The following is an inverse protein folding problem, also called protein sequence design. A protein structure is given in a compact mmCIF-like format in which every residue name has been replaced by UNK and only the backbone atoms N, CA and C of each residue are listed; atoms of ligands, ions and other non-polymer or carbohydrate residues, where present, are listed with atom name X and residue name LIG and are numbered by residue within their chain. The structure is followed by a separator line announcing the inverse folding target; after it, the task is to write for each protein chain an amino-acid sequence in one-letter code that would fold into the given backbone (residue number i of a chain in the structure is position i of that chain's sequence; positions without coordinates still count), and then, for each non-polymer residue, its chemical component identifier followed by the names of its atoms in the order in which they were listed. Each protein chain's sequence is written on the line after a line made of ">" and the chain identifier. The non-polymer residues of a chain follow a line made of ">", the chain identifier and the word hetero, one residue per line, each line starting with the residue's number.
data_IF_886480127551
#
_entry.id   IF_886480127551
#
_cell.length_a   1.000
_cell.length_b   1.000
_cell.length_c   1.000
_cell.angle_alpha   90.00
_cell.angle_beta   90.00
_cell.angle_gamma   90.00
#
_symmetry.space_group_name_H-M   'P 1'
#
loop_
_entity.id
_entity.type
_entity.pdbx_description
1 polymer ?
#
# COMPACT_ATOMS: atom_id res chain seq x y z
N UNK A 1 -4.90 -22.85 25.77
CA UNK A 1 -5.01 -22.06 25.00
C UNK A 1 -5.57 -22.99 23.33
N UNK A 2 -6.61 -22.91 22.76
CA UNK A 2 -6.32 -23.04 21.41
C UNK A 2 -6.03 -22.80 20.39
N UNK A 3 -4.45 -22.98 19.93
CA UNK A 3 -4.24 -22.13 18.73
C UNK A 3 -5.34 -21.42 18.00
N UNK A 4 -4.91 -20.56 17.43
CA UNK A 4 -5.54 -20.01 16.04
C UNK A 4 -5.28 -20.33 14.94
N UNK A 5 -6.36 -20.35 14.17
CA UNK A 5 -6.02 -21.12 12.79
C UNK A 5 -5.48 -20.34 11.69
N UNK A 6 -4.82 -20.40 11.14
CA UNK A 6 -4.17 -19.52 9.84
C UNK A 6 -4.11 -20.24 8.45
N UNK A 7 -4.65 -19.98 7.67
CA UNK A 7 -4.70 -20.23 6.15
C UNK A 7 -4.46 -19.32 5.04
N UNK A 8 -2.91 -19.58 4.82
CA UNK A 8 -2.31 -18.36 3.89
C UNK A 8 -2.50 -18.97 2.37
N UNK A 9 -2.81 -17.96 1.78
CA UNK A 9 -3.23 -18.35 0.24
C UNK A 9 -2.06 -18.14 -0.42
N UNK A 10 -2.24 -19.83 -1.53
CA UNK A 10 -1.32 -19.22 -2.46
C UNK A 10 -1.94 -19.54 -3.65
N UNK A 11 -1.74 -18.75 -4.82
CA UNK A 11 -2.31 -18.97 -6.30
C UNK A 11 -0.98 -19.29 -7.34
N UNK A 12 -0.71 -19.20 -8.77
CA UNK A 12 0.29 -18.77 -9.45
C UNK A 12 0.70 -17.66 -9.49
N UNK A 13 -0.37 -16.39 -9.26
CA UNK A 13 0.27 -15.10 -9.57
C UNK A 13 1.16 -14.57 -7.46
N UNK A 14 0.86 -15.52 -7.09
CA UNK A 14 1.40 -14.96 -5.53
C UNK A 14 2.92 -15.11 -5.60
N UNK A 15 3.32 -13.57 -5.24
CA UNK A 15 4.49 -13.24 -4.40
C UNK A 15 5.35 -13.84 -3.54
N UNK A 16 6.25 -14.75 -3.52
CA UNK A 16 6.87 -15.68 -2.78
C UNK A 16 7.28 -14.42 -1.70
N UNK A 17 7.80 -13.75 -1.70
CA UNK A 17 8.36 -12.54 -0.46
C UNK A 17 7.71 -12.76 0.59
N UNK A 18 6.08 -11.68 0.29
CA UNK A 18 5.59 -12.32 1.16
C UNK A 18 4.74 -13.03 1.52
N UNK A 19 4.11 -14.18 1.12
CA UNK A 19 4.16 -15.65 1.57
C UNK A 19 4.78 -16.63 2.30
N UNK A 20 6.17 -16.27 2.11
CA UNK A 20 7.04 -16.61 3.12
C UNK A 20 7.31 -16.13 4.61
N UNK A 21 7.46 -14.56 4.05
CA UNK A 21 7.75 -13.89 5.28
C UNK A 21 6.30 -13.68 6.43
N UNK A 22 4.92 -13.76 5.84
CA UNK A 22 3.80 -13.99 6.74
C UNK A 22 4.27 -15.42 7.43
N UNK A 23 4.55 -16.36 6.99
CA UNK A 23 4.72 -17.71 6.74
C UNK A 23 5.52 -17.99 8.44
N UNK A 24 6.68 -17.75 7.48
CA UNK A 24 8.27 -17.78 8.90
C UNK A 24 7.90 -17.24 10.19
N UNK A 25 7.52 -15.72 9.97
CA UNK A 25 7.29 -15.14 11.43
C UNK A 25 6.13 -15.34 12.05
N UNK A 26 4.83 -15.79 11.67
CA UNK A 26 4.00 -16.21 12.27
C UNK A 26 4.23 -17.65 12.79
N UNK A 27 4.95 -18.37 12.50
CA UNK A 27 5.32 -20.03 12.68
C UNK A 27 6.71 -19.44 13.86
N UNK A 28 7.25 -18.45 14.29
CA UNK A 28 8.54 -17.94 14.62
C UNK A 28 8.46 -18.06 16.61
N UNK A 29 7.60 -18.89 16.78
CA UNK A 29 7.52 -18.65 18.49
C UNK A 29 7.78 -19.34 19.09
N UNK A 30 7.75 -20.32 18.73
CA UNK A 30 8.99 -21.40 19.64
C UNK A 30 10.36 -21.45 19.61
N UNK A 31 10.55 -21.06 18.68
CA UNK A 31 12.07 -20.19 18.74
C UNK A 31 12.26 -19.01 19.61
N UNK A 32 11.56 -18.41 19.06
CA UNK A 32 11.49 -16.79 19.53
C UNK A 32 11.21 -16.74 21.22
N UNK A 33 10.88 -17.83 21.77
CA UNK A 33 10.41 -17.54 23.32
C UNK A 33 11.43 -18.02 23.95
N UNK A 34 12.26 -18.57 23.29
CA UNK A 34 14.24 -19.11 23.93
C UNK A 34 15.15 -17.91 24.24
N UNK A 35 14.56 -16.70 23.48
CA UNK A 35 15.53 -15.13 23.59
C UNK A 35 14.20 -14.28 24.40
N UNK A 36 13.07 -14.62 24.63
CA UNK A 36 11.98 -13.34 24.99
C UNK A 36 10.82 -14.43 25.75
N UNK A 37 10.92 -14.18 27.35
CA UNK A 37 9.97 -14.79 27.79
C UNK A 37 8.12 -14.41 27.88
N UNK A 38 7.96 -12.87 27.36
CA UNK A 38 7.23 -12.17 26.70
C UNK A 38 6.58 -12.90 25.99
N UNK A 39 7.31 -14.03 24.76
CA UNK A 39 6.40 -14.95 24.11
C UNK A 39 5.78 -15.79 24.75
N UNK A 40 5.19 -16.53 24.12
CA UNK A 40 4.28 -17.87 24.18
C UNK A 40 5.43 -19.16 24.07
N UNK A 41 5.39 -20.08 24.46
CA UNK A 41 6.77 -21.30 24.50
C UNK A 41 5.71 -22.14 23.72
N UNK A 42 4.88 -22.44 23.29
CA UNK A 42 3.82 -23.20 22.75
C UNK A 42 3.45 -21.74 21.00
N UNK A 43 3.37 -22.24 19.72
CA UNK A 43 2.71 -21.19 18.75
C UNK A 43 1.04 -21.38 19.36
N UNK A 44 1.14 -19.89 19.06
CA UNK A 44 -0.59 -19.15 19.51
C UNK A 44 -1.29 -19.37 17.50
N UNK A 45 -0.34 -19.59 16.83
CA UNK A 45 -0.69 -19.77 15.74
C UNK A 45 -0.62 -21.33 15.05
N UNK A 46 -1.63 -21.84 14.82
CA UNK A 46 -1.12 -23.11 13.20
C UNK A 46 -2.04 -22.17 11.75
N UNK A 47 -0.39 -22.07 11.52
CA UNK A 47 -0.26 -21.98 9.73
C UNK A 47 0.07 -22.69 8.90
N UNK A 48 -0.68 -22.83 7.82
CA UNK A 48 -0.95 -23.29 6.74
C UNK A 48 -0.83 -22.81 5.47
N UNK A 49 -0.05 -23.54 4.44
CA UNK A 49 -0.48 -22.66 3.21
C UNK A 49 -1.54 -23.20 2.54
N UNK A 50 -2.37 -23.08 1.55
CA UNK A 50 -3.55 -23.03 1.06
C UNK A 50 -3.43 -22.86 -0.47
N UNK A 51 -3.74 -24.24 -1.45
CA UNK A 51 -3.46 -23.53 -2.80
C UNK A 51 -5.02 -24.44 -3.22
N UNK A 52 -4.77 -24.28 -4.90
CA UNK A 52 -6.37 -25.38 -5.40
C UNK A 52 -5.74 -26.45 -5.72
N UNK A 53 -4.73 -27.11 -5.83
CA UNK A 53 -4.12 -28.42 -5.30
C UNK A 53 -2.81 -28.52 -4.65
N UNK A 54 -2.84 -29.79 -4.22
CA UNK A 54 -1.11 -30.51 -3.75
C UNK A 54 -0.47 -29.99 -4.50
N UNK A 55 -0.25 -30.22 -5.62
CA UNK A 55 0.71 -30.52 -6.56
C UNK A 55 1.82 -29.47 -6.52
N UNK A 56 2.85 -29.53 -7.39
CA UNK A 56 3.72 -28.41 -7.39
C UNK A 56 3.27 -27.24 -8.04
N UNK A 57 3.05 -26.25 -7.78
CA UNK A 57 3.11 -24.84 -8.34
C UNK A 57 4.36 -23.88 -8.61
N UNK A 58 4.47 -23.35 -9.75
CA UNK A 58 5.20 -22.33 -9.80
C UNK A 58 4.58 -20.62 -9.51
N UNK A 59 5.00 -20.18 -8.45
CA UNK A 59 4.74 -18.69 -8.11
C UNK A 59 4.91 -17.81 -8.92
N UNK A 60 4.33 -16.50 -9.09
CA UNK A 60 4.96 -15.17 -9.96
C UNK A 60 6.51 -14.93 -9.68
N UNK A 61 6.91 -15.43 -8.41
CA UNK A 61 8.57 -14.68 -8.19
C UNK A 61 9.62 -16.27 -9.20
N UNK A 62 8.67 -17.05 -9.97
CA UNK A 62 9.28 -18.29 -10.72
C UNK A 62 9.94 -19.51 -9.59
N UNK A 63 9.90 -19.07 -8.10
CA UNK A 63 9.82 -20.12 -7.34
C UNK A 63 8.88 -21.71 -6.99
N UNK A 64 9.08 -22.81 -7.06
CA UNK A 64 8.03 -23.73 -6.44
C UNK A 64 7.75 -23.96 -5.66
N UNK A 65 6.67 -24.17 -5.15
CA UNK A 65 5.82 -24.20 -3.84
C UNK A 65 4.92 -25.45 -3.92
N UNK A 66 5.21 -26.41 -2.77
CA UNK A 66 4.10 -27.37 -2.60
C UNK A 66 2.96 -26.39 -1.32
N UNK A 67 1.92 -26.35 -1.39
CA UNK A 67 0.56 -26.37 -0.62
C UNK A 67 0.58 -26.98 0.43
N UNK A 68 0.67 -27.12 2.20
CA UNK A 68 0.08 -28.29 2.85
C UNK A 68 -1.34 -29.02 2.47
N UNK A 69 -2.25 -28.07 1.88
CA UNK A 69 -3.89 -28.57 1.58
C UNK A 69 -3.78 -28.14 0.25
N UNK A 70 -5.10 -28.55 -0.18
CA UNK A 70 -6.17 -27.80 -1.22
C UNK A 70 -7.11 -27.14 -0.37
N UNK A 71 -7.19 -25.66 -0.50
CA UNK A 71 -8.28 -25.15 -0.26
C UNK A 71 -9.63 -25.83 0.18
N UNK A 72 -9.97 -26.35 -0.73
CA UNK A 72 -11.21 -27.40 -0.53
C UNK A 72 -11.36 -27.96 0.71
N UNK A 73 -10.07 -28.56 1.03
CA UNK A 73 -10.14 -29.62 2.00
C UNK A 73 -10.01 -28.95 3.45
N UNK A 74 -9.87 -27.36 3.57
CA UNK A 74 -10.28 -26.80 4.65
C UNK A 74 -11.59 -25.90 5.02
N UNK A 75 -12.79 -26.68 5.68
CA UNK A 75 -13.75 -26.40 5.87
C UNK A 75 -13.54 -25.30 7.07
N UNK A 76 -13.09 -24.85 7.85
CA UNK A 76 -13.18 -23.69 8.93
C UNK A 76 -11.52 -23.25 9.26
N UNK A 77 -11.24 -21.98 9.23
CA UNK A 77 -10.03 -21.65 9.86
C UNK A 77 -10.63 -19.78 10.05
N UNK A 78 -9.49 -19.28 11.12
CA UNK A 78 -9.65 -18.40 12.18
C UNK A 78 -9.37 -16.73 11.47
N UNK A 79 -8.78 -17.15 10.59
CA UNK A 79 -7.73 -16.13 9.76
C UNK A 79 -7.41 -16.69 8.67
N UNK A 80 -7.51 -16.04 7.56
CA UNK A 80 -7.43 -16.29 6.36
C UNK A 80 -6.62 -15.16 5.37
N UNK A 81 -5.33 -15.24 5.29
CA UNK A 81 -4.22 -14.33 3.94
C UNK A 81 -3.98 -14.51 3.12
N UNK A 82 -4.55 -13.50 2.16
CA UNK A 82 -4.15 -13.26 0.94
C UNK A 82 -2.79 -12.46 0.41
N UNK A 83 -1.43 -13.53 0.07
CA UNK A 83 -0.22 -12.22 0.18
C UNK A 83 -0.27 -11.47 -1.14
N UNK A 84 0.89 -10.53 -1.24
CA UNK A 84 0.75 -10.29 -2.58
C UNK A 84 0.64 -10.75 -3.58
N UNK A 85 -0.04 -10.31 -4.89
CA UNK A 85 -0.24 -11.43 -6.00
C UNK A 85 0.53 -10.58 -6.93
N UNK A 86 0.43 -11.08 -8.65
CA UNK A 86 1.45 -10.02 -9.18
C UNK A 86 0.10 -9.27 -10.46
N UNK A 87 0.04 -8.19 -10.68
CA UNK A 87 -0.49 -7.08 -11.22
C UNK A 87 0.41 -6.95 -12.85
N UNK A 88 0.52 -7.67 -13.63
CA UNK A 88 0.80 -7.74 -14.91
C UNK A 88 0.52 -6.64 -15.64
N UNK A 89 1.35 -5.83 -15.93
CA UNK A 89 1.60 -4.33 -16.72
C UNK A 89 0.57 -3.84 -16.34
N UNK A 90 -0.09 -4.06 -15.05
CA UNK A 90 -0.79 -2.79 -14.14
C UNK A 90 -2.28 -3.72 -14.75
N UNK A 91 -2.78 -4.54 -15.01
CA UNK A 91 -3.73 -5.23 -15.28
C UNK A 91 -4.34 -6.18 -14.64
N UNK A 92 -5.16 -5.88 -14.23
CA UNK A 92 -5.85 -7.14 -13.61
C UNK A 92 -7.08 -7.95 -13.86
N UNK A 93 -7.19 -9.06 -14.02
CA UNK A 93 -8.19 -9.85 -15.19
C UNK A 93 -8.91 -10.49 -13.87
N UNK A 94 -10.22 -10.35 -13.29
CA UNK A 94 -11.12 -11.00 -12.49
C UNK A 94 -11.48 -12.14 -13.43
N UNK A 95 -11.96 -12.75 -11.96
CA UNK A 95 -12.74 -14.44 -12.73
C UNK A 95 -11.73 -15.53 -12.84
N UNK A 96 -9.86 -15.14 -12.74
CA UNK A 96 -9.47 -16.52 -12.70
C UNK A 96 -9.14 -17.48 -12.09
N UNK A 97 -9.60 -17.02 -10.65
CA UNK A 97 -9.71 -17.55 -9.16
C UNK A 97 -11.32 -17.66 -8.52
N UNK A 98 -11.64 -18.72 -9.40
CA UNK A 98 -13.51 -18.44 -9.00
C UNK A 98 -13.59 -19.69 -7.97
N UNK A 99 -13.19 -20.60 -7.87
CA UNK A 99 -13.24 -21.76 -6.59
C UNK A 99 -12.34 -21.04 -5.65
N UNK A 100 -11.20 -20.04 -5.56
CA UNK A 100 -10.80 -19.46 -4.30
C UNK A 100 -11.27 -18.41 -3.84
N UNK A 101 -12.25 -17.47 -4.83
CA UNK A 101 -13.33 -16.34 -4.27
C UNK A 101 -14.47 -17.26 -3.53
N UNK A 102 -14.69 -18.20 -4.19
CA UNK A 102 -16.20 -18.66 -3.42
C UNK A 102 -15.67 -19.50 -1.84
N UNK A 103 -14.38 -19.90 -1.93
CA UNK A 103 -14.08 -20.48 -0.61
C UNK A 103 -13.54 -19.10 0.92
N UNK A 104 -12.80 -18.16 -0.14
CA UNK A 104 -13.23 -16.65 0.57
C UNK A 104 -14.10 -16.59 1.27
N UNK A 105 -15.55 -16.14 0.50
CA UNK A 105 -17.05 -16.28 0.69
C UNK A 105 -17.43 -17.02 2.08
N UNK A 106 -16.90 -18.30 1.48
CA UNK A 106 -17.73 -19.04 2.25
C UNK A 106 -16.78 -19.03 4.19
N UNK A 107 -15.30 -18.85 4.28
CA UNK A 107 -14.44 -18.93 5.01
C UNK A 107 -14.91 -17.47 5.83
N UNK A 108 -15.55 -16.41 5.07
CA UNK A 108 -15.89 -15.07 5.79
C UNK A 108 -17.15 -15.48 6.51
N UNK A 109 -18.00 -15.88 6.07
CA UNK A 109 -19.59 -16.54 6.30
C UNK A 109 -19.72 -17.50 7.59
N UNK A 110 -18.69 -18.09 8.20
CA UNK A 110 -17.95 -19.06 8.90
C UNK A 110 -17.68 -17.71 10.30
N UNK A 111 -17.41 -16.85 9.90
CA UNK A 111 -16.88 -15.71 11.02
C UNK A 111 -15.27 -15.62 10.66
N UNK A 112 -14.70 -15.97 9.61
CA UNK A 112 -12.93 -15.70 9.61
C UNK A 112 -12.76 -14.38 9.47
N UNK A 113 -11.61 -13.76 9.88
CA UNK A 113 -11.02 -12.66 9.44
C UNK A 113 -10.28 -12.76 8.34
N UNK A 114 -10.54 -11.79 7.14
CA UNK A 114 -9.31 -11.77 5.90
C UNK A 114 -8.81 -10.63 6.24
N UNK A 115 -7.84 -11.19 5.83
CA UNK A 115 -6.31 -10.38 5.94
C UNK A 115 -5.79 -10.23 4.24
N UNK A 116 -5.01 -9.26 3.83
CA UNK A 116 -4.61 -9.39 2.66
C UNK A 116 -3.14 -8.55 2.65
N UNK A 117 -2.13 -8.50 2.36
CA UNK A 117 -1.50 -7.79 1.66
C UNK A 117 -0.69 -6.89 0.29
N UNK A 118 -0.83 -5.63 0.41
CA UNK A 118 -0.22 -5.19 -1.02
C UNK A 118 -1.39 -5.76 -2.20
N UNK A 119 -1.18 -6.13 -2.82
CA UNK A 119 -2.20 -5.85 -4.38
C UNK A 119 -3.38 -7.95 -3.85
N UNK A 120 -2.75 -8.26 -3.00
CA UNK A 120 -3.62 -9.15 -2.59
C UNK A 120 -5.30 -9.20 -2.06
N UNK A 121 -5.29 -7.58 -2.35
CA UNK A 121 -6.87 -7.19 -1.73
C UNK A 121 -7.46 -7.27 -3.28
N UNK A 122 -6.82 -7.29 -4.24
CA UNK A 122 -7.57 -7.34 -5.51
C UNK A 122 -8.61 -8.79 -5.69
N UNK A 123 -7.49 -9.91 -5.08
CA UNK A 123 -8.62 -11.14 -4.50
C UNK A 123 -9.53 -11.12 -3.84
N UNK A 124 -9.61 -9.98 -2.88
CA UNK A 124 -10.73 -9.83 -1.56
C UNK A 124 -11.62 -9.54 -2.22
N UNK A 125 -11.15 -8.32 -3.37
CA UNK A 125 -12.38 -7.33 -4.08
C UNK A 125 -13.47 -8.33 -4.31
N UNK A 126 -12.56 -8.75 -5.71
CA UNK A 126 -13.46 -9.96 -6.26
C UNK A 126 -14.78 -10.67 -5.53
N UNK A 127 -14.16 -11.19 -4.01
CA UNK A 127 -15.73 -11.39 -3.42
C UNK A 127 -16.69 -10.87 -3.35
N UNK A 128 -16.79 -9.03 -3.80
CA UNK A 128 -17.94 -8.39 -3.27
C UNK A 128 -17.92 -7.73 -1.80
N UNK A 129 -17.41 -8.51 -0.82
CA UNK A 129 -17.36 -8.25 0.23
C UNK A 129 -16.51 -6.80 0.68
N UNK A 130 -15.96 -6.46 0.20
CA UNK A 130 -15.25 -5.20 0.41
C UNK A 130 -15.95 -3.97 -0.16
N UNK A 131 -16.97 -3.82 -0.80
CA UNK A 131 -18.25 -3.27 -1.33
C UNK A 131 -18.66 -2.15 -0.47
N UNK A 132 -18.48 -1.12 -0.82
CA UNK A 132 -19.18 0.18 0.20
C UNK A 132 -17.87 0.20 1.45
N UNK A 133 -16.93 -0.30 1.74
CA UNK A 133 -16.06 -0.14 2.56
C UNK A 133 -15.08 -0.05 2.00
N UNK A 134 -13.80 0.78 3.49
CA UNK A 134 -12.46 1.16 3.13
C UNK A 134 -11.68 -0.04 2.94
N UNK A 135 -10.50 0.33 2.04
CA UNK A 135 -9.33 -0.94 1.68
C UNK A 135 -8.26 -0.41 1.47
N UNK A 136 -7.10 -0.77 1.77
CA UNK A 136 -6.04 0.11 1.52
C UNK A 136 -5.08 -1.39 0.96
N UNK A 137 -4.41 -0.28 -0.13
CA UNK A 137 -3.29 -1.44 -0.98
C UNK A 137 -2.03 -0.70 -1.37
N UNK A 138 -1.13 -1.64 -2.33
CA UNK A 138 -0.50 -0.81 -2.53
C UNK A 138 -0.47 0.58 -4.22
N UNK A 139 -0.39 1.86 -3.61
CA UNK A 139 -0.59 2.83 -4.46
C UNK A 139 -0.46 2.61 -6.14
N UNK A 140 0.60 1.92 -6.78
CA UNK A 140 1.07 1.74 -7.94
C UNK A 140 -0.17 1.32 -8.56
N UNK A 141 -0.65 0.33 -7.97
CA UNK A 141 -1.75 -0.47 -8.63
C UNK A 141 -3.48 0.79 -8.44
N UNK A 142 -3.69 1.18 -7.89
CA UNK A 142 -4.34 1.70 -7.56
C UNK A 142 -5.42 2.12 -8.70
N UNK A 143 -4.80 3.05 -9.19
CA UNK A 143 -5.95 3.29 -10.66
C UNK A 143 -6.48 1.73 -11.54
N UNK A 144 -5.93 0.55 -11.13
CA UNK A 144 -6.29 -0.98 -12.20
C UNK A 144 -6.92 -0.89 -11.15
N UNK A 145 -7.27 -0.90 -9.43
CA UNK A 145 -8.01 -1.53 -8.28
C UNK A 145 -9.59 -0.99 -8.54
N UNK A 146 -9.36 0.65 -8.99
CA UNK A 146 -10.26 1.97 -9.08
C UNK A 146 -11.31 0.91 -10.18
N UNK A 147 -11.37 0.93 -11.31
CA UNK A 147 -11.49 0.66 -12.39
C UNK A 147 -12.11 -0.69 -12.41
N UNK A 148 -11.49 -1.50 -11.39
CA UNK A 148 -12.26 -2.79 -11.65
C UNK A 148 -13.19 -3.18 -10.07
N UNK A 149 -12.93 -2.20 -9.19
CA UNK A 149 -13.65 -2.52 -7.69
C UNK A 149 -13.62 -0.67 -7.69
N UNK A 150 -14.94 -0.16 -8.21
CA UNK A 150 -15.54 1.23 -8.02
C UNK A 150 -15.99 1.48 -6.67
N UNK A 151 -16.62 0.61 -6.30
CA UNK A 151 -17.47 0.07 -5.10
C UNK A 151 -16.85 0.36 -3.68
N UNK A 152 -15.62 0.05 -4.08
CA UNK A 152 -14.66 -0.03 -2.39
C UNK A 152 -13.68 1.56 -2.39
N UNK A 153 -13.28 1.85 -1.22
CA UNK A 153 -13.18 3.04 -0.74
C UNK A 153 -11.71 2.87 -0.63
N UNK A 154 -10.93 3.20 -1.55
CA UNK A 154 -9.09 3.45 -1.27
C UNK A 154 -8.79 4.05 -0.56
N UNK A 155 -8.24 3.81 0.72
CA UNK A 155 -7.19 5.06 1.69
C UNK A 155 -6.11 4.64 1.55
N UNK A 156 -5.29 5.20 0.58
CA UNK A 156 -3.69 4.78 0.25
C UNK A 156 -2.89 5.25 0.98
N UNK A 157 -3.66 6.34 1.95
CA UNK A 157 -2.33 7.20 2.83
C UNK A 157 -2.22 6.08 4.16
N UNK A 158 -2.74 5.14 4.05
CA UNK A 158 -2.85 4.04 5.67
C UNK A 158 -2.53 3.05 5.48
N UNK A 159 -1.52 3.18 6.05
CA UNK A 159 -0.77 1.79 6.11
C UNK A 159 -1.50 0.34 6.12
N UNK A 160 -2.52 0.27 7.23
CA UNK A 160 -3.34 -0.71 7.80
C UNK A 160 -5.02 -0.35 7.42
N UNK A 161 -5.34 -0.87 6.99
CA UNK A 161 -7.09 -0.36 7.10
C UNK A 161 -8.03 -2.15 7.21
N UNK A 162 -8.66 -1.45 8.74
CA UNK A 162 -9.25 -2.46 9.57
C UNK A 162 -10.62 -2.53 9.16
N UNK A 163 -11.59 -3.01 8.73
CA UNK A 163 -13.27 -2.83 8.40
C UNK A 163 -13.75 -3.98 8.63
N UNK A 164 -15.12 -3.45 8.33
CA UNK A 164 -16.08 -4.71 8.99
C UNK A 164 -16.62 -4.52 10.03
N UNK A 165 -18.35 -4.70 10.63
CA UNK A 165 -18.64 -4.59 11.65
C UNK A 165 -18.02 -4.90 12.88
N UNK A 166 -17.00 -6.37 12.66
CA UNK A 166 -16.49 -6.87 14.25
C UNK A 166 -14.89 -7.17 13.10
N UNK A 167 -14.62 -6.19 12.51
CA UNK A 167 -13.17 -5.94 12.23
C UNK A 167 -13.02 -7.16 11.72
N UNK A 168 -13.76 -7.42 10.28
CA UNK A 168 -13.04 -8.89 9.72
C UNK A 168 -12.29 -8.65 8.57
N UNK A 169 -12.03 -7.52 8.11
CA UNK A 169 -11.21 -7.48 7.17
C UNK A 169 -9.83 -6.32 7.40
N UNK A 170 -8.85 -7.15 6.97
CA UNK A 170 -7.33 -6.21 7.40
C UNK A 170 -6.52 -6.21 6.52
N UNK A 171 -6.31 -5.06 6.12
CA UNK A 171 -5.88 -4.90 4.71
C UNK A 171 -4.58 -3.75 5.08
N UNK A 172 -3.05 -4.33 4.41
CA UNK A 172 -1.81 -4.07 4.84
C UNK A 172 -1.39 -3.29 3.30
N UNK A 173 -1.00 -2.10 3.01
CA UNK A 173 -0.48 -1.43 1.80
C UNK A 173 0.31 -1.70 1.20
N UNK A 174 1.40 -0.99 1.34
CA UNK A 174 3.17 -1.45 0.19
C UNK A 174 3.80 -3.08 0.38
N UNK A 175 4.06 -3.67 -0.35
CA UNK A 175 4.51 -4.48 -0.34
C UNK A 175 5.46 -5.09 1.00
N UNK A 176 6.13 -4.43 1.65
CA UNK A 176 6.89 -4.85 2.84
C UNK A 176 5.72 -4.35 3.97
N UNK A 177 4.49 -3.95 4.02
CA UNK A 177 3.53 -3.67 4.80
C UNK A 177 2.88 -5.00 5.89
N UNK A 178 3.36 -6.07 4.68
CA UNK A 178 2.88 -7.64 5.20
C UNK A 178 3.33 -7.88 7.15
N UNK A 179 4.33 -7.14 7.15
CA UNK A 179 4.72 -7.07 8.43
C UNK A 179 4.03 -6.22 9.72
N UNK A 180 3.88 -4.97 9.33
CA UNK A 180 2.57 -4.57 10.02
C UNK A 180 1.01 -5.66 10.21
N UNK A 181 1.01 -6.00 9.26
CA UNK A 181 -0.33 -6.79 9.17
C UNK A 181 0.21 -8.34 9.92
N UNK A 182 1.32 -8.70 10.38
CA UNK A 182 1.78 -9.83 10.94
C UNK A 182 1.50 -9.32 12.97
N UNK A 183 2.29 -8.05 12.83
CA UNK A 183 2.45 -7.43 14.23
C UNK A 183 1.07 -7.34 14.61
N UNK A 184 0.57 -6.85 13.87
CA UNK A 184 -1.00 -6.48 14.05
C UNK A 184 -2.26 -7.52 14.91
N UNK A 185 -1.50 -8.58 13.97
CA UNK A 185 -2.35 -10.04 14.34
C UNK A 185 -1.73 -9.90 15.65
N UNK A 186 -0.50 -10.37 15.82
CA UNK A 186 0.02 -10.70 17.08
C UNK A 186 -0.52 -10.29 18.12
N UNK A 187 -0.87 -8.42 18.11
CA UNK A 187 -1.24 -8.09 19.06
C UNK A 187 -2.52 -8.08 19.09
N UNK A 188 -3.64 -8.49 18.61
CA UNK A 188 -5.06 -8.89 18.22
C UNK A 188 -5.32 -10.38 19.13
N UNK A 189 -4.43 -11.12 18.38
CA UNK A 189 -4.76 -12.39 19.02
C UNK A 189 -3.64 -13.30 19.81
N UNK A 190 -2.55 -12.19 20.71
CA UNK A 190 -1.89 -12.52 21.37
C UNK A 190 -1.54 -11.54 22.86
N UNK A 191 -0.56 -10.76 22.00
CA UNK A 191 -0.56 -8.93 23.03
C UNK A 191 0.10 -8.54 22.67
N UNK A 192 0.16 -7.27 22.91
CA UNK A 192 1.13 -5.77 22.51
C UNK A 192 2.74 -6.36 22.70
N UNK A 193 2.92 -6.86 24.01
CA UNK A 193 4.01 -7.47 24.27
C UNK A 193 4.43 -8.09 23.40
N UNK A 194 3.95 -9.28 23.08
CA UNK A 194 4.57 -10.39 21.89
C UNK A 194 4.76 -9.68 21.29
N UNK A 195 4.16 -8.41 20.19
CA UNK A 195 4.27 -7.99 19.35
C UNK A 195 5.47 -6.87 18.81
N UNK A 196 5.71 -6.44 20.16
CA UNK A 196 6.92 -5.71 20.85
C UNK A 196 8.57 -6.78 20.48
N UNK A 197 8.32 -7.88 21.26
CA UNK A 197 9.58 -8.60 21.24
C UNK A 197 9.31 -9.57 19.72
N UNK A 198 8.75 -9.58 19.10
CA UNK A 198 8.66 -9.89 17.76
C UNK A 198 9.44 -9.03 16.90
N UNK A 199 9.30 -7.77 16.71
CA UNK A 199 9.54 -6.57 16.32
C UNK A 199 10.96 -6.15 16.29
N UNK A 200 11.17 -6.58 17.49
CA UNK A 200 12.56 -6.14 17.88
C UNK A 200 13.66 -7.62 17.54
N UNK A 201 13.48 -8.61 17.55
CA UNK A 201 14.11 -9.73 17.24
C UNK A 201 14.09 -10.00 15.74
N UNK A 202 13.13 -9.35 14.98
CA UNK A 202 13.10 -9.36 13.04
C UNK A 202 13.54 -7.88 12.83
N UNK A 203 13.75 -7.36 13.62
CA UNK A 203 14.33 -5.37 13.18
C UNK A 203 13.29 -4.93 12.56
N UNK A 204 11.74 -5.30 12.84
CA UNK A 204 10.39 -4.49 11.85
C UNK A 204 10.10 -3.39 12.99
N UNK A 205 9.82 -2.70 12.03
CA UNK A 205 9.72 -1.33 12.83
C UNK A 205 8.27 -0.87 12.18
N UNK A 206 7.08 -0.52 12.57
CA UNK A 206 5.69 -0.44 12.54
C UNK A 206 5.84 1.06 11.47
N UNK A 207 5.08 1.11 10.26
CA UNK A 207 4.96 2.12 9.36
C UNK A 207 4.33 3.24 9.97
N UNK A 208 4.22 4.23 11.58
CA UNK A 208 3.74 4.75 12.33
C UNK A 208 3.05 5.81 11.00
N UNK A 209 3.95 6.40 10.31
CA UNK A 209 3.64 7.85 9.30
C UNK A 209 2.82 6.95 8.34
N UNK A 210 2.32 5.40 8.24
CA UNK A 210 1.30 5.46 7.37
C UNK A 210 2.28 5.07 5.95
N UNK A 211 1.86 5.44 4.77
CA UNK A 211 2.16 4.84 3.40
C UNK A 211 2.20 6.55 2.72
N UNK A 212 1.58 7.75 2.84
CA UNK A 212 1.71 9.27 2.53
C UNK A 212 3.03 9.06 1.89
N UNK A 213 4.09 9.20 2.75
CA UNK A 213 5.39 9.51 2.49
C UNK A 213 5.90 8.45 0.57
N UNK A 214 5.71 7.33 0.85
CA UNK A 214 6.00 6.57 -0.57
C UNK A 214 5.10 6.88 -1.69
N UNK A 215 3.98 7.33 -1.77
CA UNK A 215 3.08 7.37 -2.84
C UNK A 215 3.62 8.64 -4.02
N UNK A 216 3.56 8.53 -4.84
CA UNK A 216 3.98 8.91 -6.02
C UNK A 216 2.68 9.61 -6.49
N UNK A 217 3.05 10.81 -6.98
CA UNK A 217 1.42 11.62 -7.35
C UNK A 217 1.56 10.82 -9.07
N UNK A 218 0.70 10.51 -9.24
CA UNK A 218 0.30 10.07 -10.53
C UNK A 218 -0.28 11.11 -11.11
N UNK A 219 0.28 11.36 -12.71
CA UNK A 219 -0.53 12.38 -13.31
C UNK A 219 -1.49 11.76 -14.08
N UNK A 220 -2.96 12.42 -13.98
CA UNK A 220 -4.59 11.31 -14.47
C UNK A 220 -4.11 12.23 -15.82
N UNK A 221 -3.03 11.11 -17.28
CA UNK A 221 -3.42 11.62 -18.37
C UNK A 221 -4.60 11.14 -19.48
N UNK A 222 -5.21 10.12 -18.52
CA UNK A 222 -6.58 9.23 -19.51
C UNK A 222 -7.38 10.59 -19.26
N UNK A 223 -7.34 11.39 -19.96
CA UNK A 223 -8.80 12.13 -20.78
C UNK A 223 -8.74 12.82 -22.07
N UNK A 224 -9.67 12.93 -22.94
CA UNK A 224 -9.72 13.32 -24.03
C UNK A 224 -10.04 14.92 -24.23
N UNK A 225 -9.43 15.60 -23.16
CA UNK A 225 -9.75 17.24 -23.43
C UNK A 225 -7.85 17.93 -23.48
N UNK A 226 -8.15 17.85 -24.35
CA UNK A 226 -6.65 18.52 -25.37
C UNK A 226 -6.13 19.86 -24.68
N UNK A 227 -7.05 20.70 -24.50
CA UNK A 227 -6.90 22.35 -24.01
C UNK A 227 -6.18 21.59 -22.21
N UNK A 228 -6.44 20.83 -21.52
CA UNK A 228 -6.17 20.68 -19.78
C UNK A 228 -5.10 19.77 -20.37
N UNK A 229 -5.48 19.03 -21.07
CA UNK A 229 -3.43 17.81 -21.74
C UNK A 229 -2.32 19.24 -21.76
N UNK A 230 -2.45 20.21 -22.90
CA UNK A 230 -1.34 21.11 -22.96
C UNK A 230 -1.41 21.43 -21.74
N UNK A 231 -2.35 21.91 -21.04
CA UNK A 231 -2.02 23.01 -19.57
C UNK A 231 -0.69 22.01 -18.79
N UNK A 232 -0.92 20.28 -18.81
CA UNK A 232 -0.62 19.75 -17.88
C UNK A 232 1.03 19.57 -18.33
N UNK A 233 0.90 19.77 -20.24
CA UNK A 233 2.53 19.28 -20.36
C UNK A 233 3.27 20.42 -20.04
N UNK A 234 2.67 21.70 -20.09
CA UNK A 234 3.10 22.89 -19.51
C UNK A 234 3.74 23.01 -18.19
N UNK A 235 2.69 22.69 -17.61
CA UNK A 235 3.10 22.71 -16.13
C UNK A 235 4.15 21.70 -15.86
N UNK A 236 4.24 20.40 -16.08
CA UNK A 236 5.53 19.80 -16.10
C UNK A 236 6.89 20.06 -16.17
N UNK A 237 6.73 21.63 -16.65
CA UNK A 237 7.89 22.95 -16.81
C UNK A 237 7.71 23.78 -15.71
N UNK A 238 6.58 23.77 -16.03
CA UNK A 238 6.85 25.20 -14.89
C UNK A 238 5.96 25.73 -14.20
N UNK A 239 5.52 24.64 -13.35
CA UNK A 239 5.34 24.46 -11.94
C UNK A 239 5.18 25.36 -11.05
N UNK A 240 6.68 25.70 -11.30
CA UNK A 240 7.50 26.39 -10.31
C UNK A 240 7.42 28.03 -10.00
N UNK A 241 7.09 28.28 -11.17
CA UNK A 241 7.06 29.98 -11.37
C UNK A 241 5.63 30.81 -10.22
N UNK A 242 6.18 31.92 -10.35
CA UNK A 242 4.81 32.07 -9.14
C UNK A 242 3.68 32.14 -9.24
N UNK A 243 3.09 32.09 -10.67
CA UNK A 243 1.74 32.09 -10.59
C UNK A 243 1.08 31.39 -11.89
N UNK A 244 1.43 30.05 -11.90
CA UNK A 244 1.18 28.86 -12.79
C UNK A 244 -0.10 28.57 -13.13
N UNK A 245 -1.09 28.82 -12.52
CA UNK A 245 -2.53 29.20 -12.83
C UNK A 245 -3.46 29.88 -14.21
N UNK A 246 -2.52 31.22 -13.11
CA UNK A 246 -3.05 32.49 -14.04
C UNK A 246 -1.98 32.60 -15.80
N UNK A 247 -1.10 31.90 -15.75
CA UNK A 247 -0.26 31.60 -16.83
C UNK A 247 -1.44 30.86 -18.23
N UNK A 248 -1.72 29.47 -17.19
CA UNK A 248 -2.08 28.64 -18.16
C UNK A 248 -3.81 29.02 -18.36
N UNK A 249 -4.03 29.62 -17.44
CA UNK A 249 -5.31 29.95 -17.85
C UNK A 249 -5.74 31.62 -18.91
N UNK A 250 -4.54 31.79 -19.22
CA UNK A 250 -4.56 33.04 -20.51
C UNK A 250 -4.14 32.20 -21.76
N UNK A 251 -3.27 31.24 -21.55
CA UNK A 251 -2.74 30.45 -22.93
C UNK A 251 -4.37 29.61 -23.25
N UNK A 252 -4.98 28.78 -22.13
CA UNK A 252 -5.98 28.11 -22.95
C UNK A 252 -6.92 29.21 -23.49
N UNK A 253 -6.85 30.45 -23.51
CA UNK A 253 -8.05 30.66 -24.26
C UNK A 253 -9.42 31.21 -24.22
N UNK A 254 -9.93 30.29 -22.63
CA UNK A 254 -11.07 30.13 -22.63
C UNK A 254 -11.04 31.07 -21.03
N UNK A 255 -12.15 31.43 -20.37
CA UNK A 255 -12.78 31.88 -19.27
C UNK A 255 -11.85 30.84 -17.87
N UNK A 256 -11.45 31.74 -16.59
CA UNK A 256 -11.24 31.02 -15.79
C UNK A 256 -11.70 30.09 -14.90
N UNK A 257 -13.19 30.13 -14.83
CA UNK A 257 -14.38 29.28 -14.54
C UNK A 257 -14.48 28.57 -15.35
N UNK A 258 -14.15 28.46 -16.69
CA UNK A 258 -14.22 27.38 -17.31
C UNK A 258 -13.37 26.54 -16.89
N UNK A 259 -12.38 26.99 -17.08
CA UNK A 259 -10.65 26.16 -17.23
C UNK A 259 -10.74 25.53 -15.87
N UNK A 260 -10.80 25.99 -14.78
CA UNK A 260 -10.49 25.39 -13.27
C UNK A 260 -12.19 24.15 -13.46
N UNK A 261 -13.05 24.70 -13.93
CA UNK A 261 -14.19 23.29 -14.29
C UNK A 261 -13.25 22.18 -14.77
N UNK A 262 -13.21 22.67 -16.28
CA UNK A 262 -12.36 21.54 -17.34
C UNK A 262 -11.25 20.50 -16.85
N UNK A 263 -10.29 21.15 -15.99
CA UNK A 263 -9.56 20.83 -15.67
C UNK A 263 -9.90 19.97 -14.11
N UNK A 264 -10.76 20.11 -13.12
CA UNK A 264 -11.01 19.08 -12.20
C UNK A 264 -12.03 18.21 -12.60
N UNK A 265 -12.72 18.40 -13.60
CA UNK A 265 -13.26 17.08 -14.54
C UNK A 265 -12.64 16.01 -14.84
N UNK A 266 -11.48 16.76 -15.59
CA UNK A 266 -10.10 15.68 -16.49
C UNK A 266 -9.13 14.81 -15.71
N UNK A 267 -8.99 16.06 -15.11
CA UNK A 267 -7.82 15.51 -13.90
C UNK A 267 -8.05 15.18 -12.34
N UNK A 268 -9.46 14.97 -11.80
CA UNK A 268 -10.12 15.09 -10.25
C UNK A 268 -9.31 15.97 -9.38
N UNK A 269 -8.49 17.01 -10.01
CA UNK A 269 -8.18 17.66 -9.02
C UNK A 269 -8.25 19.08 -9.62
N UNK A 270 -8.42 20.18 -8.59
CA UNK A 270 -8.14 21.46 -8.94
C UNK A 270 -6.99 22.39 -9.14
N UNK A 271 -6.97 22.93 -9.84
CA UNK A 271 -5.14 23.55 -10.73
C UNK A 271 -4.52 23.64 -9.72
N UNK A 272 -4.75 24.27 -8.43
CA UNK A 272 -3.56 24.86 -7.09
C UNK A 272 -3.70 23.43 -6.89
N UNK A 273 -4.26 22.54 -6.27
CA UNK A 273 -3.63 21.07 -5.72
C UNK A 273 -2.89 20.32 -6.87
N UNK A 274 -3.71 20.48 -8.11
CA UNK A 274 -2.28 19.63 -8.45
C UNK A 274 -0.82 20.11 -8.79
N UNK A 275 -0.76 21.54 -9.03
CA UNK A 275 0.34 22.10 -8.71
C UNK A 275 1.59 21.68 -7.58
N UNK A 276 0.01 22.05 -6.64
CA UNK A 276 1.08 21.13 -4.90
C UNK A 276 1.70 20.25 -4.75
N UNK A 277 0.70 19.42 -6.01
CA UNK A 277 1.67 17.87 -6.07
C UNK A 277 2.29 17.62 -7.27
N UNK A 278 2.67 18.36 -7.80
CA UNK A 278 3.84 19.04 -8.50
C UNK A 278 5.34 19.33 -8.02
N UNK A 279 5.15 20.22 -7.25
CA UNK A 279 6.16 20.70 -6.10
C UNK A 279 6.28 19.77 -5.16
N UNK A 280 5.76 19.30 -5.17
CA UNK A 280 6.06 18.19 -3.72
C UNK A 280 6.92 17.16 -3.73
N UNK A 281 6.26 16.71 -5.43
CA UNK A 281 6.93 15.64 -5.86
C UNK A 281 8.58 16.28 -6.64
N UNK A 282 8.96 17.35 -6.84
CA UNK A 282 10.09 18.04 -7.45
C UNK A 282 10.79 18.18 -5.96
N UNK A 283 10.49 18.40 -5.06
CA UNK A 283 10.78 18.86 -3.20
C UNK A 283 11.34 17.03 -3.23
N UNK A 284 10.31 16.43 -2.65
CA UNK A 284 10.88 14.66 -2.77
C UNK A 284 12.25 14.48 -3.32
N UNK A 285 12.10 14.49 -4.77
CA UNK A 285 13.20 14.22 -5.43
C UNK A 285 14.53 14.76 -5.22
N UNK A 286 14.66 16.34 -4.95
CA UNK A 286 15.91 16.88 -4.35
C UNK A 286 16.27 16.79 -2.76
N UNK A 287 14.99 16.25 -2.23
CA UNK A 287 15.26 15.91 -0.87
C UNK A 287 16.18 14.63 -0.58
N UNK A 288 15.50 13.72 -1.81
CA UNK A 288 16.68 12.43 -1.91
C UNK A 288 17.84 12.93 -2.16
N UNK A 289 17.94 13.41 -3.41
CA UNK A 289 19.49 13.67 -4.15
C UNK A 289 19.65 14.39 -3.77
N UNK A 290 20.07 14.97 -3.05
CA UNK A 290 20.88 16.24 -2.81
C UNK A 290 20.46 16.60 -1.10
N UNK A 291 21.90 17.45 -0.95
CA UNK A 291 22.17 18.11 0.43
C UNK A 291 21.78 19.49 0.84
N UNK A 292 21.39 20.27 -0.26
CA UNK A 292 20.20 21.02 0.04
C UNK A 292 19.38 21.82 1.31
N UNK A 293 19.85 23.11 1.46
CA UNK A 293 18.87 23.30 2.87
C UNK A 293 17.38 23.30 2.17
N UNK A 294 16.65 22.89 3.40
CA UNK A 294 15.14 22.42 2.92
C UNK A 294 14.67 24.03 2.30
N UNK A 295 14.76 25.43 2.64
CA UNK A 295 14.77 26.66 2.52
C UNK A 295 15.16 26.85 0.66
N UNK A 296 16.17 26.36 0.47
CA UNK A 296 17.01 26.36 -1.28
C UNK A 296 15.65 25.60 -1.96
N UNK A 297 15.43 24.44 -0.99
CA UNK A 297 14.69 23.46 -1.78
C UNK A 297 13.14 24.26 -2.28
N UNK A 298 12.73 24.83 -1.02
CA UNK A 298 11.10 25.57 -0.81
C UNK A 298 11.38 26.49 -1.97
N UNK A 299 12.30 27.30 -1.97
CA UNK A 299 12.40 28.45 -3.17
C UNK A 299 12.37 27.44 -4.48
N UNK A 300 13.11 26.86 -4.81
CA UNK A 300 13.50 26.10 -6.40
C UNK A 300 12.20 25.37 -6.63
N UNK A 301 11.11 25.06 -5.88
CA UNK A 301 9.91 24.78 -6.16
C UNK A 301 8.80 25.50 -6.34
N UNK A 302 8.88 26.89 -6.20
CA UNK A 302 8.21 28.05 -6.38
C UNK A 302 7.48 28.58 -4.94
N UNK A 303 7.85 28.05 -3.62
CA UNK A 303 7.86 28.56 -2.68
C UNK A 303 8.61 30.19 -2.11
N UNK A 304 8.22 31.33 -1.63
CA UNK A 304 8.80 32.41 -1.03
C UNK A 304 8.61 32.26 0.38
N UNK A 305 7.97 31.27 1.02
CA UNK A 305 7.92 31.26 2.54
C UNK A 305 8.03 29.48 2.83
N UNK A 306 9.35 29.38 3.60
CA UNK A 306 9.54 28.29 4.08
C UNK A 306 8.78 27.09 4.79
N UNK A 307 7.96 28.09 5.73
CA UNK A 307 6.74 27.67 6.55
C UNK A 307 5.29 26.97 5.64
N UNK A 308 5.07 27.87 4.90
CA UNK A 308 3.80 27.51 4.02
C UNK A 308 4.71 25.98 3.30
N UNK A 309 5.72 26.26 2.66
CA UNK A 309 6.12 24.84 2.21
C UNK A 309 5.78 23.54 3.16
N UNK A 310 6.78 23.60 3.93
CA UNK A 310 6.76 23.06 5.10
C UNK A 310 5.32 22.20 5.48
N UNK A 311 4.40 22.83 5.68
CA UNK A 311 3.15 22.79 6.65
C UNK A 311 2.19 22.12 5.30
N UNK A 312 2.65 22.62 3.85
CA UNK A 312 1.93 22.06 2.54
C UNK A 312 2.74 20.34 2.44
N UNK A 313 4.16 20.80 2.62
CA UNK A 313 4.66 19.18 2.43
C UNK A 313 4.20 17.92 3.27
N UNK A 314 4.04 18.22 4.58
CA UNK A 314 3.47 17.82 6.11
C UNK A 314 2.24 16.90 5.60
N UNK A 315 1.22 18.31 5.05
CA UNK A 315 -0.01 17.40 4.73
C UNK A 315 -0.46 16.73 3.75
N UNK A 316 0.84 16.70 2.94
CA UNK A 316 0.74 16.21 1.39
C UNK A 316 1.07 14.55 2.08
N UNK A 317 2.58 15.00 2.17
CA UNK A 317 3.07 13.41 2.55
C UNK A 317 3.00 12.48 4.20
N UNK A 318 2.38 13.48 5.21
CA UNK A 318 1.90 13.00 6.25
C UNK A 318 3.50 13.69 7.25
N UNK A 319 4.71 13.27 6.96
CA UNK A 319 5.73 13.78 7.80
C UNK A 319 6.28 15.32 7.33
N UNK A 320 7.60 15.80 7.49
CA UNK A 320 8.44 16.92 7.68
C UNK A 320 9.11 16.96 6.45
N UNK A 321 9.55 17.71 5.80
CA UNK A 321 10.99 17.60 5.06
C UNK A 321 12.42 17.17 5.87
N UNK A 322 12.25 17.44 6.41
CA UNK A 322 13.60 16.88 7.52
C UNK A 322 13.60 15.54 8.01
N UNK A 323 12.39 14.82 8.21
CA UNK A 323 12.14 13.46 8.40
C UNK A 323 12.01 13.00 7.00
N UNK A 324 11.14 13.12 6.45
CA UNK A 324 11.72 12.51 4.68
C UNK A 324 12.72 12.23 4.18
N UNK A 325 13.58 13.57 4.25
CA UNK A 325 14.93 13.82 3.88
C UNK A 325 15.48 12.79 4.59
N UNK A 326 15.64 12.35 6.24
CA UNK A 326 16.40 10.97 7.19
C UNK A 326 15.73 9.84 6.45
N UNK A 327 14.38 9.48 5.99
CA UNK A 327 13.67 8.41 5.84
C UNK A 327 14.61 8.11 4.56
N UNK A 328 14.59 8.60 3.27
CA UNK A 328 14.72 8.41 2.06
C UNK A 328 16.16 8.39 1.37
N UNK A 329 17.09 9.33 2.22
CA UNK A 329 18.51 9.62 2.26
C UNK A 329 19.34 7.92 2.18
N UNK A 330 19.71 7.98 0.81
CA UNK A 330 20.82 6.68 1.14
C UNK A 330 21.66 7.01 2.12
N UNK A 331 21.97 5.61 3.22
CA UNK A 331 23.13 6.10 4.52
C UNK A 331 24.17 6.31 3.46
N UNK A 332 25.49 6.95 4.80
CA UNK A 332 26.25 7.03 4.67
C UNK A 332 27.01 6.19 4.14
N UNK A 333 27.57 4.71 4.82
CA UNK A 333 28.09 3.49 4.33
C UNK A 333 27.63 3.14 3.33
N UNK A 334 26.45 3.29 2.54
CA UNK A 334 26.18 2.61 1.67
C UNK A 334 26.57 3.63 0.11
N UNK A 335 27.07 4.86 0.57
CA UNK A 335 27.47 5.80 -0.19
C UNK A 335 29.14 5.99 -0.58
N UNK A 336 29.70 5.09 -0.01
CA UNK A 336 31.01 4.91 -0.05
C UNK A 336 31.75 4.32 -1.31
N UNK A 337 31.32 3.93 -1.88
CA UNK A 337 31.67 2.77 -2.94
C UNK A 337 31.59 3.78 -4.16
N UNK A 338 32.51 4.65 -4.57
CA UNK A 338 33.15 5.12 -5.96
C UNK A 338 34.81 5.45 -5.75
#
# INVERSE_FOLDING_TARGET
>A
MNSTHVSIVAIPDSMFSTLSGIYDVLNSFSLLSTYDDALPKTSPFQVEIVAPTREEMTTASGLVLNAQRPFTDVTSTNIVIVPSVMVEYGEWKTGRYPGMVQWLRNMHSQGATLCSACSGVMLLAETGLLDGKEATMHWAFAPTFRQNFPQVHLRLEKILVIAGDHDQFVMSGASASWYDLVLYLVVRYVSPTAAQAMSKFFALQWHGDGQAPYLVFDLPVDHEDAIIRDAQDWLSEHFAIAAPIAEMVKQSGISERSFKRRFSKATGYSPIAYVQHLRVEDAKRRLERTNASIEKISWSVGYEDAASFRRLFKRITGITPGDYRRKFSVPHFAQTHK
#
